data_IF_655791126207
#
_entry.id   IF_655791126207
#
_cell.length_a   1.000
_cell.length_b   1.000
_cell.length_c   1.000
_cell.angle_alpha   90.00
_cell.angle_beta   90.00
_cell.angle_gamma   90.00
#
_symmetry.space_group_name_H-M   'P 1'
#
loop_
_entity.id
_entity.type
_entity.pdbx_description
1 polymer ?
#
# COMPACT_ATOMS: atom_id res chain seq x y z
N UNK A 1 26.34 -22.87 5.03
CA UNK A 1 27.08 -24.08 4.43
C UNK A 1 28.60 -23.33 4.46
N UNK A 2 29.81 -23.40 4.76
CA UNK A 2 30.78 -23.22 4.69
C UNK A 2 31.15 -23.69 3.17
N UNK A 3 31.80 -23.06 1.95
CA UNK A 3 32.00 -23.50 1.33
C UNK A 3 33.52 -24.03 1.52
N UNK A 4 33.90 -25.42 1.74
CA UNK A 4 35.07 -25.70 1.02
C UNK A 4 35.55 -25.29 -0.29
N UNK A 5 35.95 -24.11 -0.46
CA UNK A 5 36.56 -23.71 -1.20
C UNK A 5 38.23 -24.25 -1.51
N UNK A 6 38.30 -25.40 -1.66
CA UNK A 6 39.31 -25.80 -1.96
C UNK A 6 40.39 -24.83 -2.95
N UNK A 7 41.61 -24.83 -2.84
CA UNK A 7 42.60 -23.81 -3.05
C UNK A 7 42.54 -24.12 -5.16
N UNK A 8 41.41 -24.64 -5.55
CA UNK A 8 42.09 -24.70 -6.91
C UNK A 8 40.56 -24.13 -8.16
N UNK A 9 40.55 -22.71 -8.36
CA UNK A 9 40.51 -22.07 -9.14
C UNK A 9 39.62 -22.29 -10.88
N UNK A 10 40.37 -23.70 -10.81
CA UNK A 10 39.86 -24.41 -11.88
C UNK A 10 38.49 -25.44 -12.27
N UNK A 11 37.98 -25.62 -10.94
CA UNK A 11 36.78 -26.47 -10.84
C UNK A 11 35.22 -25.39 -10.00
N UNK A 12 35.01 -25.06 -10.67
CA UNK A 12 33.67 -24.67 -10.62
C UNK A 12 32.84 -25.23 -10.88
N UNK A 13 32.16 -25.86 -10.28
CA UNK A 13 31.35 -26.79 -10.92
C UNK A 13 29.80 -26.20 -11.97
N UNK A 14 30.05 -26.93 -13.62
CA UNK A 14 29.16 -26.44 -14.50
C UNK A 14 27.83 -26.24 -13.94
N UNK A 15 27.34 -24.97 -14.38
CA UNK A 15 25.69 -24.31 -13.68
C UNK A 15 25.08 -25.71 -14.18
N UNK A 16 24.15 -25.81 -13.23
CA UNK A 16 22.78 -27.16 -13.11
C UNK A 16 21.73 -26.43 -14.47
N UNK A 17 21.52 -27.92 -15.48
CA UNK A 17 20.47 -27.46 -16.11
C UNK A 17 19.09 -27.69 -15.48
N UNK A 18 18.76 -26.40 -15.14
CA UNK A 18 17.69 -26.46 -14.43
C UNK A 18 16.33 -26.68 -14.68
N UNK A 19 16.06 -27.02 -16.41
CA UNK A 19 14.91 -26.91 -17.41
C UNK A 19 15.53 -29.04 -17.03
N UNK A 20 16.11 -29.20 -17.18
CA UNK A 20 16.61 -30.74 -17.48
C UNK A 20 16.33 -31.36 -16.29
N UNK A 21 16.70 -30.49 -15.10
CA UNK A 21 16.38 -31.12 -13.82
C UNK A 21 14.78 -30.86 -13.18
N UNK A 22 14.00 -30.38 -13.91
CA UNK A 22 13.03 -29.83 -13.92
C UNK A 22 11.90 -30.84 -14.17
N UNK A 23 12.34 -31.16 -15.49
CA UNK A 23 11.16 -32.11 -16.57
C UNK A 23 11.68 -34.22 -15.43
N UNK A 24 13.07 -33.89 -15.22
CA UNK A 24 13.12 -35.70 -14.59
C UNK A 24 12.89 -35.09 -13.43
N UNK A 25 12.53 -34.06 -12.68
CA UNK A 25 11.81 -34.45 -11.06
C UNK A 25 10.39 -34.11 -11.25
N UNK A 26 10.09 -33.76 -12.31
CA UNK A 26 8.04 -33.75 -12.73
C UNK A 26 8.05 -32.24 -11.86
N UNK A 27 8.48 -31.18 -11.91
CA UNK A 27 8.33 -30.41 -11.28
C UNK A 27 8.38 -28.91 -12.02
N UNK A 28 7.73 -28.05 -12.28
CA UNK A 28 7.89 -26.74 -12.89
C UNK A 28 8.56 -25.89 -12.66
N UNK A 29 9.43 -25.55 -14.20
CA UNK A 29 10.16 -25.14 -14.21
C UNK A 29 10.08 -23.35 -14.45
N UNK A 30 10.50 -22.66 -13.83
CA UNK A 30 10.42 -20.76 -14.77
C UNK A 30 11.24 -19.73 -14.01
N UNK A 31 12.05 -19.19 -14.90
CA UNK A 31 13.09 -18.68 -14.84
C UNK A 31 12.55 -16.88 -15.31
N UNK A 32 12.67 -15.74 -14.56
CA UNK A 32 12.49 -14.53 -14.06
C UNK A 32 12.91 -13.68 -15.05
N UNK A 33 14.10 -13.69 -15.80
CA UNK A 33 15.16 -13.34 -15.90
C UNK A 33 15.42 -11.86 -14.83
N UNK A 34 16.46 -11.47 -15.09
CA UNK A 34 16.55 -10.05 -13.91
C UNK A 34 15.21 -8.89 -13.96
N UNK A 35 14.78 -9.18 -12.46
CA UNK A 35 13.70 -8.23 -12.06
C UNK A 35 13.97 -7.57 -10.92
N UNK A 36 13.24 -6.45 -10.44
CA UNK A 36 13.35 -6.17 -9.24
C UNK A 36 12.40 -6.44 -8.20
N UNK A 37 12.36 -6.04 -6.87
CA UNK A 37 11.20 -6.74 -5.96
C UNK A 37 9.92 -6.24 -5.99
N UNK A 38 9.49 -5.10 -6.72
CA UNK A 38 8.44 -4.87 -7.49
C UNK A 38 7.44 -5.82 -8.46
N UNK A 39 8.36 -5.90 -9.56
CA UNK A 39 8.01 -6.91 -10.55
C UNK A 39 7.83 -7.90 -10.40
N UNK A 40 9.07 -8.66 -9.25
CA UNK A 40 8.63 -10.21 -7.98
C UNK A 40 7.18 -10.38 -8.02
N UNK A 41 6.16 -9.46 -7.93
CA UNK A 41 4.61 -9.48 -7.05
C UNK A 41 3.97 -10.09 -8.41
N UNK A 42 4.14 -10.00 -9.52
CA UNK A 42 3.70 -10.64 -10.50
C UNK A 42 3.81 -12.22 -10.67
N UNK A 43 4.70 -12.94 -9.67
CA UNK A 43 4.97 -13.85 -9.47
C UNK A 43 4.17 -14.86 -8.08
N UNK A 44 4.30 -15.91 -8.37
CA UNK A 44 3.44 -16.78 -7.15
C UNK A 44 4.15 -16.90 -6.52
N UNK A 45 5.52 -16.88 -6.22
CA UNK A 45 6.52 -17.11 -5.33
C UNK A 45 6.85 -15.93 -4.30
N UNK A 46 6.16 -14.75 -4.84
CA UNK A 46 6.44 -13.65 -4.01
C UNK A 46 5.46 -13.52 -2.75
N UNK A 47 4.17 -14.37 -2.13
CA UNK A 47 3.88 -15.00 -1.52
C UNK A 47 4.47 -16.31 -0.28
N UNK A 48 5.33 -16.55 -0.99
CA UNK A 48 6.35 -17.59 -0.50
C UNK A 48 6.89 -17.20 0.98
N UNK A 49 7.13 -18.02 1.57
CA UNK A 49 8.05 -17.60 3.36
C UNK A 49 8.52 -18.90 3.24
N UNK A 50 10.15 -18.51 4.19
CA UNK A 50 10.79 -19.83 4.57
C UNK A 50 10.34 -20.98 5.52
N UNK A 51 10.28 -21.89 5.11
CA UNK A 51 10.12 -23.27 6.05
C UNK A 51 11.00 -22.66 7.14
N UNK A 52 10.15 -22.65 8.45
CA UNK A 52 10.40 -22.25 9.97
C UNK A 52 10.87 -23.02 10.52
N UNK A 53 11.72 -22.75 11.99
CA UNK A 53 12.44 -24.14 12.59
C UNK A 53 11.13 -24.54 13.25
N UNK A 54 11.13 -25.75 13.87
CA UNK A 54 9.84 -25.95 13.96
C UNK A 54 9.73 -26.19 15.70
N UNK A 55 10.55 -25.04 16.22
CA UNK A 55 10.40 -24.59 17.06
C UNK A 55 9.39 -23.60 17.52
N UNK A 56 8.58 -23.40 17.60
CA UNK A 56 7.66 -21.91 17.59
C UNK A 56 6.76 -21.67 16.82
N UNK A 57 6.28 -22.74 15.17
CA UNK A 57 4.90 -22.13 14.35
C UNK A 57 5.52 -20.88 13.74
N UNK A 58 6.66 -20.22 13.75
CA UNK A 58 6.99 -19.18 12.94
C UNK A 58 7.47 -19.35 11.88
N UNK A 59 6.96 -18.78 11.22
CA UNK A 59 6.97 -18.82 9.34
C UNK A 59 8.56 -18.35 8.93
N UNK A 60 8.97 -18.34 8.46
CA UNK A 60 10.45 -17.95 7.92
C UNK A 60 10.32 -16.56 7.24
N UNK A 61 11.42 -16.14 7.26
CA UNK A 61 11.31 -14.74 6.34
C UNK A 61 10.67 -14.99 5.26
N UNK A 62 10.12 -13.97 4.46
CA UNK A 62 9.54 -13.75 2.68
C UNK A 62 10.67 -13.92 2.34
N UNK A 63 9.96 -14.70 0.95
CA UNK A 63 10.85 -14.67 -0.08
C UNK A 63 11.49 -13.60 -0.51
N UNK A 64 10.91 -12.79 -0.61
CA UNK A 64 11.22 -11.16 -0.67
C UNK A 64 12.35 -10.49 -0.12
N UNK A 65 12.39 -10.70 1.55
CA UNK A 65 13.07 -10.29 2.34
C UNK A 65 14.90 -11.47 2.21
N UNK A 66 14.10 -12.23 2.09
CA UNK A 66 15.80 -13.41 1.96
C UNK A 66 16.38 -13.05 0.55
N UNK A 67 15.61 -12.80 -0.52
CA UNK A 67 16.49 -13.09 -2.19
C UNK A 67 16.92 -11.19 -1.95
N UNK A 68 16.04 -10.35 -1.76
CA UNK A 68 16.30 -9.06 -2.19
C UNK A 68 17.56 -8.16 -1.06
N UNK A 69 16.76 -8.32 0.40
CA UNK A 69 17.30 -8.02 1.49
C UNK A 69 18.91 -8.50 2.42
N UNK A 70 18.52 -9.73 2.03
CA UNK A 70 19.74 -10.76 3.05
C UNK A 70 20.58 -10.80 1.69
N UNK A 71 19.89 -10.64 0.33
CA UNK A 71 21.03 -11.13 -0.90
C UNK A 71 22.31 -11.89 -0.67
N UNK A 72 21.24 -13.20 -0.44
CA UNK A 72 22.50 -14.38 -0.32
C UNK A 72 23.47 -14.55 -1.66
N UNK A 73 24.64 -15.08 -1.62
CA UNK A 73 25.19 -15.98 -2.73
C UNK A 73 24.76 -15.95 -3.73
N UNK A 74 25.33 -15.79 -5.46
CA UNK A 74 24.43 -17.01 -6.36
C UNK A 74 24.53 -17.86 -5.92
N UNK A 75 23.72 -19.15 -6.98
CA UNK A 75 23.23 -20.30 -6.51
C UNK A 75 23.07 -20.70 -5.68
N UNK A 76 22.85 -20.05 -4.47
CA UNK A 76 22.71 -20.64 -3.03
C UNK A 76 21.04 -21.44 -3.06
N UNK A 77 20.71 -22.46 -2.83
CA UNK A 77 19.10 -22.84 -3.01
C UNK A 77 18.52 -22.27 -2.03
N UNK A 78 17.46 -21.59 -2.40
CA UNK A 78 16.04 -20.85 -1.60
C UNK A 78 15.27 -21.60 -1.25
N UNK A 79 15.16 -22.49 0.18
CA UNK A 79 13.98 -22.85 -0.06
C UNK A 79 12.22 -22.26 0.35
N UNK A 80 11.42 -22.09 -0.05
CA UNK A 80 10.14 -21.31 0.61
C UNK A 80 8.71 -22.36 0.12
N UNK A 81 7.75 -21.80 0.46
CA UNK A 81 6.53 -22.58 0.80
C UNK A 81 5.24 -21.44 0.58
N UNK A 82 4.30 -21.69 0.53
CA UNK A 82 3.08 -20.30 0.10
C UNK A 82 1.62 -21.90 0.77
N UNK A 83 1.76 -21.37 1.95
CA UNK A 83 1.12 -22.82 3.11
C UNK A 83 -0.52 -22.51 2.21
N UNK A 84 -0.83 -21.34 2.07
CA UNK A 84 -2.04 -21.07 1.62
C UNK A 84 -2.32 -21.69 0.12
N UNK A 85 -1.52 -21.75 -0.75
CA UNK A 85 -1.20 -22.38 -2.19
C UNK A 85 -1.20 -23.78 -2.02
N UNK A 86 -0.71 -24.41 -1.04
CA UNK A 86 -0.03 -25.72 -1.16
C UNK A 86 1.25 -25.84 -2.00
N UNK A 87 1.97 -24.69 -2.10
CA UNK A 87 3.24 -24.85 -3.27
C UNK A 87 4.27 -24.69 -2.52
N UNK A 88 5.51 -25.94 -3.15
CA UNK A 88 6.95 -25.11 -2.31
C UNK A 88 7.12 -24.87 -3.58
N UNK A 89 8.69 -24.09 -3.20
CA UNK A 89 9.09 -23.36 -3.99
C UNK A 89 10.55 -23.88 -3.82
N UNK A 90 11.38 -24.11 -4.79
CA UNK A 90 12.99 -24.35 -5.26
C UNK A 90 13.53 -23.38 -5.96
N UNK A 91 14.37 -22.62 -5.50
CA UNK A 91 14.90 -21.40 -6.04
C UNK A 91 16.35 -20.83 -6.35
N UNK A 92 16.76 -20.29 -7.16
CA UNK A 92 18.49 -19.92 -6.90
C UNK A 92 18.57 -18.63 -7.69
N UNK A 93 19.26 -17.81 -7.04
CA UNK A 93 19.73 -16.75 -7.65
C UNK A 93 21.16 -16.90 -9.00
N UNK A 94 20.65 -16.92 -10.23
CA UNK A 94 21.62 -16.86 -10.85
C UNK A 94 22.43 -15.91 -11.65
N UNK A 95 22.05 -14.18 -10.88
CA UNK A 95 22.40 -13.46 -11.73
C UNK A 95 22.48 -12.12 -10.70
N UNK A 96 22.79 -11.06 -10.21
CA UNK A 96 22.88 -9.82 -9.12
C UNK A 96 23.32 -8.78 -9.80
N UNK A 97 22.39 -7.24 -10.01
CA UNK A 97 23.07 -6.39 -10.15
C UNK A 97 23.18 -5.67 -8.45
N UNK A 98 23.90 -4.52 -8.37
CA UNK A 98 23.60 -3.98 -7.20
C UNK A 98 22.37 -2.87 -7.63
N UNK A 99 21.32 -2.53 -6.88
CA UNK A 99 20.59 -1.07 -7.36
C UNK A 99 21.79 0.28 -7.30
N UNK A 100 21.09 0.84 -8.64
CA UNK A 100 21.78 1.65 -8.84
C UNK A 100 20.27 2.66 -9.64
N UNK A 101 20.79 4.26 -9.43
CA UNK A 101 20.15 4.94 -9.83
C UNK A 101 20.18 5.54 -11.20
N UNK A 102 19.08 4.45 -11.84
CA UNK A 102 18.93 4.85 -13.12
C UNK A 102 19.02 5.95 -13.61
N UNK A 103 19.59 6.14 -15.10
CA UNK A 103 19.64 7.36 -15.79
C UNK A 103 18.40 8.09 -16.46
N UNK A 104 17.99 9.56 -16.75
CA UNK A 104 16.95 10.46 -16.63
C UNK A 104 16.63 9.78 -18.48
N UNK A 105 17.48 8.63 -18.79
CA UNK A 105 17.14 8.07 -20.57
C UNK A 105 16.46 7.02 -19.71
N UNK A 106 16.96 6.07 -19.07
CA UNK A 106 16.24 4.85 -18.63
C UNK A 106 14.91 4.87 -18.21
N UNK A 107 14.83 6.46 -17.07
CA UNK A 107 13.75 6.83 -16.62
C UNK A 107 12.66 7.47 -17.21
N UNK A 108 13.15 7.63 -18.33
CA UNK A 108 12.45 8.75 -19.27
C UNK A 108 10.32 8.89 -19.11
N UNK A 109 10.16 7.83 -19.45
CA UNK A 109 8.98 6.99 -19.89
C UNK A 109 8.07 6.81 -18.36
N UNK A 110 8.67 6.41 -17.37
CA UNK A 110 8.39 6.59 -15.91
C UNK A 110 8.43 8.16 -15.81
N UNK A 111 9.09 8.75 -15.97
CA UNK A 111 8.95 10.39 -15.59
C UNK A 111 7.58 10.68 -15.82
N UNK A 112 7.45 11.29 -17.13
CA UNK A 112 6.98 11.26 -18.19
C UNK A 112 5.09 11.26 -17.88
N UNK A 113 4.97 9.46 -17.13
CA UNK A 113 3.87 9.05 -17.02
C UNK A 113 3.33 9.48 -15.16
N UNK A 114 4.67 9.48 -14.50
CA UNK A 114 4.68 10.44 -13.65
C UNK A 114 3.99 11.81 -13.59
N UNK A 115 4.35 12.61 -14.11
CA UNK A 115 3.97 13.93 -14.50
C UNK A 115 2.94 14.03 -15.22
N UNK A 116 2.63 13.32 -16.07
CA UNK A 116 0.87 13.62 -16.84
C UNK A 116 -0.02 12.66 -15.91
N UNK A 117 -0.02 11.87 -15.20
CA UNK A 117 -0.89 11.29 -13.69
C UNK A 117 -0.51 12.68 -12.85
N UNK A 118 0.51 13.58 -12.70
CA UNK A 118 0.03 14.72 -11.40
C UNK A 118 -0.49 15.89 -12.11
N UNK A 119 -0.14 15.92 -13.19
CA UNK A 119 -1.16 17.01 -13.78
C UNK A 119 -2.69 16.64 -13.78
N UNK A 120 -3.13 15.32 -14.61
CA UNK A 120 -4.07 14.82 -14.38
C UNK A 120 -4.91 14.95 -13.25
N UNK A 121 -4.38 14.59 -12.17
CA UNK A 121 -5.21 14.67 -10.93
C UNK A 121 -5.69 16.02 -10.56
N UNK A 122 -4.45 17.31 -10.96
CA UNK A 122 -5.12 18.52 -11.12
C UNK A 122 -6.83 18.70 -11.39
N UNK A 123 -6.26 18.18 -12.99
CA UNK A 123 -7.56 18.89 -13.84
C UNK A 123 -8.60 18.16 -13.44
N UNK A 124 -8.79 16.53 -12.69
CA UNK A 124 -9.69 15.72 -11.97
C UNK A 124 -10.35 16.92 -10.66
N UNK A 125 -9.46 16.60 -9.99
CA UNK A 125 -9.87 17.92 -8.63
C UNK A 125 -11.03 19.13 -9.77
N UNK A 126 -10.19 19.69 -9.86
CA UNK A 126 -10.62 21.39 -10.60
C UNK A 126 -12.42 20.62 -11.23
N UNK A 127 -12.43 19.89 -11.96
CA UNK A 127 -13.46 19.30 -12.48
C UNK A 127 -14.25 19.04 -11.46
N UNK A 128 -13.79 18.23 -10.20
CA UNK A 128 -14.98 17.59 -9.16
C UNK A 128 -15.51 18.97 -8.23
N UNK A 129 -14.67 19.59 -8.20
CA UNK A 129 -14.69 21.39 -7.46
C UNK A 129 -15.68 21.94 -7.98
N UNK A 130 -15.48 21.95 -9.26
CA UNK A 130 -16.60 22.47 -10.34
C UNK A 130 -18.25 22.17 -10.40
N UNK A 131 -18.02 20.54 -10.10
CA UNK A 131 -19.31 19.90 -10.38
C UNK A 131 -20.12 20.38 -8.57
N UNK A 132 -18.89 20.37 -7.61
CA UNK A 132 -19.69 20.17 -6.35
C UNK A 132 -20.53 21.83 -6.81
N UNK A 133 -19.73 22.75 -6.61
CA UNK A 133 -20.09 24.22 -7.09
C UNK A 133 -21.33 24.29 -7.34
N UNK A 134 -21.46 23.53 -8.86
CA UNK A 134 -23.20 23.36 -9.36
C UNK A 134 -23.68 22.70 -9.00
N UNK A 135 -23.51 21.94 -8.18
CA UNK A 135 -24.40 21.13 -7.09
C UNK A 135 -25.49 21.63 -6.35
N UNK A 136 -24.17 22.07 -5.67
CA UNK A 136 -24.88 23.43 -4.67
C UNK A 136 -25.08 24.60 -4.93
N UNK A 137 -25.54 24.73 -6.28
CA UNK A 137 -26.48 26.13 -6.38
C UNK A 137 -27.69 25.88 -7.02
N UNK A 138 -27.96 23.87 -7.21
CA UNK A 138 -29.01 23.48 -7.47
C UNK A 138 -30.02 23.19 -6.58
N UNK A 139 -31.40 23.22 -6.16
CA UNK A 139 -32.12 22.21 -5.82
C UNK A 139 -32.51 20.86 -6.64
N UNK A 140 -32.28 20.99 -7.71
CA UNK A 140 -33.07 19.80 -8.64
C UNK A 140 -32.13 18.27 -7.72
N UNK A 141 -32.89 17.32 -8.41
CA UNK A 141 -32.61 15.76 -8.32
C UNK A 141 -30.88 15.47 -8.93
N UNK A 142 -29.82 15.18 -8.31
CA UNK A 142 -28.68 15.14 -8.84
C UNK A 142 -28.46 14.36 -10.11
N UNK A 143 -29.48 13.06 -10.53
CA UNK A 143 -29.79 12.91 -12.07
C UNK A 143 -30.35 13.61 -12.96
N UNK A 144 -30.62 14.66 -12.66
CA UNK A 144 -31.26 15.82 -13.36
C UNK A 144 -30.15 16.83 -14.15
N UNK A 145 -28.91 16.81 -13.00
CA UNK A 145 -27.90 17.57 -13.31
C UNK A 145 -26.64 17.04 -13.77
N UNK A 146 -26.78 15.43 -14.16
CA UNK A 146 -25.44 15.16 -14.55
C UNK A 146 -25.77 14.46 -16.23
N UNK A 147 -25.06 14.08 -17.20
CA UNK A 147 -25.68 13.64 -18.05
C UNK A 147 -25.80 12.36 -18.22
N UNK A 148 -26.49 11.75 -19.14
CA UNK A 148 -26.78 10.64 -19.58
C UNK A 148 -25.48 9.52 -18.87
N UNK A 149 -24.75 9.54 -20.01
CA UNK A 149 -23.53 8.86 -19.86
C UNK A 149 -22.43 8.74 -18.17
N UNK A 150 -22.82 9.61 -17.86
CA UNK A 150 -22.36 10.16 -16.53
C UNK A 150 -23.40 8.81 -15.01
N UNK A 151 -24.38 8.92 -15.61
CA UNK A 151 -25.37 7.83 -14.54
C UNK A 151 -24.32 7.09 -14.11
N UNK A 152 -23.73 5.78 -14.72
CA UNK A 152 -22.74 4.52 -14.63
C UNK A 152 -21.50 5.00 -12.93
N UNK A 153 -21.89 6.84 -12.96
CA UNK A 153 -21.00 7.33 -12.31
C UNK A 153 -21.20 7.92 -10.93
N UNK A 154 -22.66 7.64 -10.82
CA UNK A 154 -23.18 8.06 -9.69
C UNK A 154 -23.90 6.79 -8.57
N UNK A 155 -23.25 7.45 -7.65
CA UNK A 155 -23.56 6.69 -6.33
C UNK A 155 -24.72 6.88 -5.39
N UNK A 156 -25.40 6.40 -5.19
CA UNK A 156 -26.46 6.96 -4.28
C UNK A 156 -26.97 6.12 -2.86
N UNK A 157 -27.44 6.45 -1.84
CA UNK A 157 -27.42 5.71 -0.38
C UNK A 157 -26.07 5.13 -0.27
N UNK A 158 -24.88 5.51 -0.19
CA UNK A 158 -23.71 4.77 0.11
C UNK A 158 -23.62 4.85 1.36
N UNK A 159 -23.62 3.74 2.32
CA UNK A 159 -23.50 3.35 3.83
C UNK A 159 -24.84 2.39 4.00
N UNK A 160 -24.63 1.86 5.40
CA UNK A 160 -23.88 2.93 6.18
C UNK A 160 -22.22 2.46 6.53
N UNK A 161 -21.49 3.65 6.51
CA UNK A 161 -20.05 3.04 7.14
C UNK A 161 -19.88 4.23 8.33
N UNK A 162 -18.45 4.00 8.74
CA UNK A 162 -18.03 4.97 9.95
C UNK A 162 -16.15 5.27 9.40
N UNK A 163 -15.91 6.31 10.24
CA UNK A 163 -14.56 6.84 9.63
C UNK A 163 -13.56 5.57 10.08
N UNK A 164 -13.60 5.46 11.15
CA UNK A 164 -12.96 4.07 12.41
C UNK A 164 -13.66 3.15 12.82
N UNK A 165 -13.20 1.85 12.19
CA UNK A 165 -13.54 0.48 13.09
C UNK A 165 -12.72 0.02 14.06
N UNK A 166 -13.57 -0.42 14.88
CA UNK A 166 -12.87 -1.34 15.99
C UNK A 166 -13.65 -2.45 15.87
N UNK A 167 -12.88 -3.74 16.05
CA UNK A 167 -13.49 -5.00 16.76
C UNK A 167 -13.46 -5.80 17.83
N UNK A 168 -14.26 -4.47 18.83
CA UNK A 168 -14.23 -4.91 20.33
C UNK A 168 -12.81 -4.09 21.24
N UNK A 169 -12.97 -4.42 22.39
CA UNK A 169 -12.03 -4.30 23.36
C UNK A 169 -10.64 -4.82 22.97
N UNK A 170 -9.76 -4.25 22.84
CA UNK A 170 -7.93 -4.34 22.86
C UNK A 170 -7.83 -4.83 21.62
N UNK A 171 -8.45 -4.97 20.26
CA UNK A 171 -8.17 -4.73 19.18
C UNK A 171 -8.16 -3.16 18.22
N UNK A 172 -6.77 -2.93 18.10
CA UNK A 172 -6.30 -1.93 17.34
C UNK A 172 -7.62 -1.62 15.88
N UNK A 173 -7.91 -0.28 16.58
CA UNK A 173 -9.02 0.44 15.19
C UNK A 173 -8.03 0.41 13.68
N UNK A 174 -9.16 0.51 12.97
CA UNK A 174 -8.67 0.54 11.24
C UNK A 174 -9.46 1.57 11.01
N UNK A 175 -8.50 2.04 9.93
CA UNK A 175 -9.82 3.02 8.98
C UNK A 175 -10.74 2.14 8.46
N UNK A 176 -12.25 2.65 8.21
CA UNK A 176 -13.34 2.27 7.19
C UNK A 176 -13.02 2.61 6.09
N UNK A 177 -13.52 1.49 5.41
CA UNK A 177 -13.96 1.69 3.81
C UNK A 177 -15.30 2.16 3.39
N UNK A 178 -15.47 2.50 2.17
CA UNK A 178 -16.98 2.57 1.63
C UNK A 178 -16.48 1.17 0.49
N UNK A 179 -17.36 0.32 0.32
CA UNK A 179 -17.29 -0.87 -1.16
C UNK A 179 -17.26 -0.36 -1.90
N UNK A 180 -18.34 0.87 -1.82
CA UNK A 180 -18.99 0.64 -3.58
C UNK A 180 -17.82 2.10 -3.72
N UNK A 181 -16.75 2.25 -3.19
CA UNK A 181 -16.09 3.27 -3.93
C UNK A 181 -14.62 2.70 -3.97
N UNK A 182 -13.80 3.52 -4.54
CA UNK A 182 -12.76 3.27 -4.94
C UNK A 182 -11.46 3.69 -4.03
N UNK A 183 -10.97 2.23 -3.04
CA UNK A 183 -10.21 2.49 -1.93
C UNK A 183 -10.32 3.85 -1.50
N UNK A 184 -11.35 4.24 -0.57
CA UNK A 184 -11.35 5.24 -0.07
C UNK A 184 -10.32 5.88 0.99
N UNK A 185 -10.35 6.83 1.42
CA UNK A 185 -9.14 7.00 3.22
C UNK A 185 -9.45 8.23 3.65
N UNK A 186 -8.44 8.25 4.58
CA UNK A 186 -8.69 9.62 5.59
C UNK A 186 -9.34 11.04 4.57
N UNK A 187 -8.69 11.40 3.63
CA UNK A 187 -9.26 12.58 3.39
C UNK A 187 -10.61 12.15 2.57
N UNK A 188 -10.79 11.44 2.10
CA UNK A 188 -12.19 11.24 1.69
C UNK A 188 -13.44 11.38 3.18
N UNK A 189 -13.05 10.41 4.17
CA UNK A 189 -13.64 10.42 5.51
C UNK A 189 -13.69 11.56 6.40
N UNK A 190 -12.52 12.72 6.46
CA UNK A 190 -12.42 13.67 6.40
C UNK A 190 -13.42 14.57 6.06
N UNK A 191 -13.40 14.66 4.25
CA UNK A 191 -14.26 15.08 4.02
C UNK A 191 -15.48 15.04 4.08
N UNK A 192 -16.25 13.97 4.08
CA UNK A 192 -17.49 13.46 4.78
C UNK A 192 -18.16 13.71 5.71
N UNK A 193 -17.27 13.97 7.29
CA UNK A 193 -17.60 13.80 8.28
C UNK A 193 -17.22 14.79 9.18
N UNK A 194 -16.71 16.28 8.56
CA UNK A 194 -16.50 17.10 8.68
C UNK A 194 -17.32 18.31 8.07
N UNK A 195 -18.37 17.70 6.91
CA UNK A 195 -18.84 18.42 6.41
C UNK A 195 -20.15 18.69 6.66
N UNK A 196 -20.84 20.14 6.68
CA UNK A 196 -22.48 20.32 6.47
C UNK A 196 -22.94 18.79 5.92
N UNK A 197 -24.35 18.32 6.53
CA UNK A 197 -25.51 17.39 6.06
C UNK A 197 -25.87 18.36 4.90
N UNK A 198 -25.76 17.70 3.48
CA UNK A 198 -26.69 17.88 2.51
C UNK A 198 -25.79 19.26 1.61
N UNK A 199 -24.82 18.99 2.05
CA UNK A 199 -23.61 19.75 1.12
C UNK A 199 -22.98 19.28 0.19
N UNK A 200 -22.27 19.55 -0.83
CA UNK A 200 -21.36 19.14 -1.56
C UNK A 200 -20.16 19.22 -1.40
N UNK A 201 -19.15 18.67 -0.89
CA UNK A 201 -17.84 18.78 -1.12
C UNK A 201 -16.97 17.81 -1.98
N UNK A 202 -15.56 18.27 -2.09
CA UNK A 202 -14.77 17.20 -3.11
C UNK A 202 -13.94 16.42 -2.33
N UNK A 203 -13.42 15.26 -2.32
CA UNK A 203 -12.20 14.77 -1.95
C UNK A 203 -11.59 13.70 -2.87
N UNK A 204 -10.48 13.57 -2.75
CA UNK A 204 -10.24 12.24 -3.52
C UNK A 204 -9.94 10.71 -2.76
N UNK A 205 -9.96 9.91 -3.65
CA UNK A 205 -9.72 8.07 -3.01
C UNK A 205 -7.99 8.48 -2.37
N UNK A 206 -7.62 7.42 -1.97
CA UNK A 206 -6.57 7.40 -0.73
C UNK A 206 -5.28 7.35 -2.61
N UNK A 207 -5.03 6.46 -2.90
CA UNK A 207 -4.37 6.89 -4.37
C UNK A 207 -4.72 8.19 -5.18
N UNK A 208 -5.53 9.04 -5.10
CA UNK A 208 -5.55 9.96 -5.71
C UNK A 208 -5.65 9.31 -7.40
N UNK A 209 -6.30 8.78 -7.44
CA UNK A 209 -7.09 7.99 -8.70
C UNK A 209 -8.24 8.52 -9.34
N UNK A 210 -8.71 8.86 -8.27
CA UNK A 210 -10.32 9.23 -8.52
C UNK A 210 -10.60 10.72 -7.32
N UNK A 211 -11.38 11.67 -8.20
CA UNK A 211 -12.09 12.51 -7.14
C UNK A 211 -13.33 12.24 -7.27
N UNK A 212 -14.19 12.40 -5.94
CA UNK A 212 -15.56 12.62 -5.58
C UNK A 212 -16.17 14.10 -5.38
N UNK A 213 -16.98 14.32 -6.14
CA UNK A 213 -18.07 14.89 -5.78
C UNK A 213 -18.59 14.41 -4.29
N UNK A 214 -19.03 14.87 -2.79
CA UNK A 214 -19.35 14.15 -1.92
C UNK A 214 -20.89 14.56 -1.26
N UNK A 215 -21.80 14.20 -0.95
CA UNK A 215 -22.93 15.30 -0.58
C UNK A 215 -23.25 13.63 0.96
N UNK A 216 -22.69 14.18 2.14
CA UNK A 216 -23.20 14.00 3.59
C UNK A 216 -24.88 13.63 3.72
N UNK A 217 -25.50 12.85 3.78
CA UNK A 217 -27.27 13.09 3.93
C UNK A 217 -28.14 12.47 4.82
N UNK A 218 -26.97 12.08 6.05
CA UNK A 218 -27.63 11.58 7.21
C UNK A 218 -26.23 11.33 8.19
N UNK A 219 -25.85 11.72 8.89
CA UNK A 219 -25.19 11.10 10.56
C UNK A 219 -25.98 10.65 11.38
N UNK A 220 -25.22 9.36 11.69
CA UNK A 220 -26.28 8.87 12.98
C UNK A 220 -24.90 7.78 13.71
N UNK A 221 -25.15 7.72 14.96
CA UNK A 221 -26.48 8.48 15.66
C UNK A 221 -26.08 10.17 16.04
N UNK A 222 -26.91 10.83 16.84
CA UNK A 222 -26.79 12.13 16.55
C UNK A 222 -25.33 12.47 17.49
N UNK A 223 -25.00 14.47 17.00
CA UNK A 223 -23.88 14.39 17.38
C UNK A 223 -24.13 14.59 19.99
N UNK A 224 -25.37 14.85 19.77
CA UNK A 224 -25.55 14.69 21.30
C UNK A 224 -25.26 13.19 21.86
N UNK A 225 -25.95 12.12 20.99
CA UNK A 225 -25.67 10.61 21.86
C UNK A 225 -23.80 10.40 21.64
N UNK A 226 -23.41 10.89 20.81
CA UNK A 226 -22.26 10.66 20.46
C UNK A 226 -21.26 11.10 21.67
N UNK A 227 -21.56 12.09 22.05
CA UNK A 227 -20.73 13.22 23.36
C UNK A 227 -21.76 12.19 24.55
N UNK A 228 -22.78 11.60 24.78
CA UNK A 228 -23.43 11.05 25.76
C UNK A 228 -22.02 9.85 25.89
N UNK A 229 -21.96 9.06 24.58
CA UNK A 229 -21.49 7.57 24.62
C UNK A 229 -20.16 7.83 24.94
N UNK A 230 -19.45 8.95 24.37
CA UNK A 230 -17.72 9.25 24.56
C UNK A 230 -17.52 10.00 25.99
N UNK A 231 -18.71 10.38 26.75
CA UNK A 231 -18.50 10.50 28.23
C UNK A 231 -18.31 9.05 28.90
N UNK A 232 -18.74 8.50 28.95
CA UNK A 232 -18.58 6.89 29.06
C UNK A 232 -17.15 7.03 29.49
N UNK A 233 -16.13 5.92 30.59
CA UNK A 233 -14.81 5.87 30.86
C UNK A 233 -14.29 4.64 29.79
N UNK A 234 -15.25 3.60 29.54
CA UNK A 234 -14.70 2.93 28.58
C UNK A 234 -14.49 3.53 27.43
N UNK A 235 -15.48 4.92 26.66
CA UNK A 235 -15.55 4.80 25.37
C UNK A 235 -14.41 5.83 25.02
N UNK A 236 -13.82 6.68 26.18
CA UNK A 236 -13.22 7.86 26.66
C UNK A 236 -11.60 6.87 26.08
N UNK A 237 -11.37 5.59 27.23
CA UNK A 237 -10.21 4.73 26.89
C UNK A 237 -10.26 4.81 25.45
N UNK A 238 -11.21 3.63 25.07
CA UNK A 238 -10.98 3.25 23.98
C UNK A 238 -10.11 4.40 22.84
N UNK A 239 -10.80 5.68 22.73
CA UNK A 239 -10.90 6.40 22.08
C UNK A 239 -9.60 7.47 22.77
N UNK A 240 -8.60 6.67 23.35
CA UNK A 240 -6.93 7.36 23.63
C UNK A 240 -6.20 6.85 23.49
N UNK A 241 -6.59 5.03 22.97
CA UNK A 241 -5.88 4.45 22.03
C UNK A 241 -5.73 4.55 20.86
N UNK A 242 -6.86 5.56 20.15
CA UNK A 242 -6.94 5.99 18.53
C UNK A 242 -5.33 6.91 18.75
N UNK A 243 -5.26 7.72 19.00
CA UNK A 243 -3.99 8.90 19.56
C UNK A 243 -2.69 8.13 19.12
N UNK A 244 -2.00 6.93 19.63
CA UNK A 244 -0.71 6.32 19.48
C UNK A 244 -0.48 6.31 18.16
N UNK A 245 -1.36 6.71 17.10
CA UNK A 245 -0.64 6.61 15.73
C UNK A 245 -0.41 7.84 15.37
N UNK A 246 -1.34 8.80 15.90
CA UNK A 246 -1.76 10.32 15.43
C UNK A 246 -0.06 10.67 16.61
N UNK A 247 0.31 10.78 18.02
CA UNK A 247 1.08 10.61 18.37
C UNK A 247 2.58 10.67 17.34
N UNK A 248 2.81 9.31 16.79
CA UNK A 248 3.99 9.35 16.09
C UNK A 248 3.94 10.31 15.23
N UNK A 249 2.92 10.20 14.48
CA UNK A 249 2.62 11.47 13.55
C UNK A 249 3.23 13.08 14.13
N UNK A 250 2.81 13.53 15.17
CA UNK A 250 3.07 14.62 15.86
C UNK A 250 4.71 14.47 16.31
N UNK A 251 5.05 13.65 16.99
CA UNK A 251 6.79 13.61 16.84
C UNK A 251 7.51 13.73 15.77
N UNK A 252 7.12 13.25 14.80
CA UNK A 252 7.79 13.29 13.37
C UNK A 252 7.75 14.36 12.50
N UNK A 253 6.84 14.80 12.67
CA UNK A 253 6.47 16.37 11.83
C UNK A 253 7.17 17.36 13.35
N UNK A 254 6.91 17.46 14.04
CA UNK A 254 8.24 18.23 14.79
C UNK A 254 9.70 18.21 14.54
N UNK A 255 10.01 16.59 14.70
CA UNK A 255 11.02 16.97 14.60
C UNK A 255 11.62 17.47 13.03
N UNK A 256 10.88 16.96 11.95
CA UNK A 256 11.10 17.04 10.79
C UNK A 256 10.97 18.98 11.06
N UNK A 257 10.52 19.74 11.51
CA UNK A 257 9.79 21.25 11.53
C UNK A 257 11.17 21.71 12.39
N UNK A 258 11.92 20.78 13.29
CA UNK A 258 12.68 21.14 14.23
C UNK A 258 14.26 21.17 13.11
N UNK A 259 14.53 20.17 12.73
CA UNK A 259 15.53 19.98 11.77
C UNK A 259 15.96 20.92 10.48
N UNK A 260 14.42 21.42 9.76
CA UNK A 260 14.28 22.43 9.39
C UNK A 260 14.47 23.37 10.19
N UNK A 261 14.08 23.86 11.27
CA UNK A 261 14.24 25.33 11.78
C UNK A 261 16.28 25.51 11.74
N UNK A 262 16.67 24.36 12.06
CA UNK A 262 18.00 24.66 12.28
C UNK A 262 19.06 24.39 10.83
N UNK A 263 18.19 24.17 9.95
CA UNK A 263 19.07 24.16 9.04
C UNK A 263 19.89 22.64 9.11
N UNK A 264 19.58 21.76 9.62
CA UNK A 264 19.76 20.15 9.81
C UNK A 264 20.31 19.75 8.42
N UNK A 265 21.74 19.32 7.76
CA UNK A 265 21.73 18.73 6.59
C UNK A 265 22.40 17.48 6.75
N UNK A 266 22.44 16.13 6.32
CA UNK A 266 23.00 14.90 6.46
C UNK A 266 24.23 15.26 5.41
N UNK A 267 25.67 14.95 5.99
CA UNK A 267 26.68 14.43 5.67
C UNK A 267 26.66 13.18 4.74
N UNK A 268 25.99 13.21 3.32
CA UNK A 268 25.40 11.78 2.48
C UNK A 268 27.56 11.52 2.29
N UNK A 269 27.91 11.74 2.27
CA UNK A 269 29.52 11.40 2.15
C UNK A 269 29.74 10.51 3.16
N UNK A 270 29.23 10.44 4.51
CA UNK A 270 29.21 9.49 5.62
C UNK A 270 28.61 8.25 5.41
N UNK A 271 27.89 8.25 4.08
CA UNK A 271 27.05 6.52 4.08
C UNK A 271 27.90 5.98 2.41
N UNK A 272 28.89 6.37 2.09
CA UNK A 272 29.25 6.04 1.16
C UNK A 272 30.55 5.10 1.79
#
# INVERSE_FOLDING_TARGET
>A
ARAIAGDKTDKIPPRPDFKQLAEKLGITYVETGMIDARQLQDFSIASSLGVGTAVGMQRGESFLQSMYIARPPLFAPLRTVDDQAAISFVSWKTEDKDAAIPTLAEARDEVIMAIRTAEARKLAQAEAEKRSAEFNKSDKPIRELIAENQSPLLFESVGPFSWMNSFGFGMQAFMGNVPELDNVGEDFMRQVFNSQQGTWGVAPNAPQSVFYAVRPVEFSPSTDELYQRFSQMIQRFQASMLAVQEVVGVRDGYYQAHEKSIGFQWNESALE
#
